data_IF_149258778239
#
_entry.id   IF_149258778239
#
_cell.length_a   1.000
_cell.length_b   1.000
_cell.length_c   1.000
_cell.angle_alpha   90.00
_cell.angle_beta   90.00
_cell.angle_gamma   90.00
#
_symmetry.space_group_name_H-M   'P 1'
#
loop_
_entity.id
_entity.type
_entity.pdbx_description
1 polymer ?
#
# COMPACT_ATOMS: atom_id res chain seq x y z
N UNK A 1 11.07 21.97 1.81
CA UNK A 1 9.69 22.25 1.59
C UNK A 1 8.47 21.66 2.44
N UNK A 2 7.78 21.96 2.65
CA UNK A 2 6.56 21.98 3.53
C UNK A 2 5.18 20.79 2.74
N UNK A 3 5.43 20.16 3.76
CA UNK A 3 4.61 18.67 3.85
C UNK A 3 4.17 18.29 4.40
N UNK A 4 2.59 17.95 4.04
CA UNK A 4 1.28 17.71 5.04
C UNK A 4 0.84 15.91 4.62
N UNK A 5 0.64 15.07 5.66
CA UNK A 5 0.52 13.44 5.41
C UNK A 5 -1.08 13.71 6.62
N UNK A 6 -1.94 13.34 5.34
CA UNK A 6 -3.30 12.91 5.88
C UNK A 6 -3.07 11.45 6.04
N UNK A 7 -3.29 10.90 7.50
CA UNK A 7 -3.04 9.95 7.92
C UNK A 7 -1.69 9.47 8.21
N UNK A 8 -1.09 10.10 8.32
CA UNK A 8 0.81 10.09 8.51
C UNK A 8 0.65 8.98 10.33
N UNK A 9 0.06 9.01 10.77
CA UNK A 9 0.04 8.01 11.97
C UNK A 9 -0.11 6.38 11.39
N UNK A 10 -0.19 6.46 10.20
CA UNK A 10 0.01 5.07 9.40
C UNK A 10 1.39 4.37 9.13
N UNK A 11 1.38 3.40 8.47
CA UNK A 11 2.94 2.82 8.81
C UNK A 11 3.53 3.66 7.03
N UNK A 12 2.65 3.73 6.57
CA UNK A 12 3.53 4.90 5.29
C UNK A 12 3.85 6.24 5.32
N UNK A 13 2.50 6.64 6.40
CA UNK A 13 2.36 8.01 6.30
C UNK A 13 3.92 8.51 7.65
N UNK A 14 4.12 7.47 8.77
CA UNK A 14 5.90 7.48 9.32
C UNK A 14 7.04 7.47 8.22
N UNK A 15 6.82 6.17 7.45
CA UNK A 15 7.80 5.95 6.64
C UNK A 15 8.19 7.30 6.02
N UNK A 16 7.42 8.45 4.57
CA UNK A 16 7.55 9.40 4.13
C UNK A 16 7.58 10.39 5.15
N UNK A 17 6.81 10.63 6.47
CA UNK A 17 7.65 11.30 7.48
C UNK A 17 8.52 11.40 7.83
N UNK A 18 9.36 10.34 8.42
CA UNK A 18 10.57 10.12 8.79
C UNK A 18 11.75 10.11 7.56
N UNK A 19 11.33 10.20 6.46
CA UNK A 19 12.05 10.53 5.42
C UNK A 19 12.71 11.93 4.96
N UNK A 20 11.18 12.47 4.33
CA UNK A 20 10.88 13.84 4.55
C UNK A 20 11.53 14.75 5.44
N UNK A 21 11.62 14.83 7.18
CA UNK A 21 12.54 15.26 7.97
C UNK A 21 14.03 14.48 7.96
N UNK A 22 14.49 13.31 7.55
CA UNK A 22 15.95 13.66 7.53
C UNK A 22 16.66 14.32 6.07
N UNK A 23 15.57 14.42 5.24
CA UNK A 23 16.15 15.55 4.18
C UNK A 23 16.26 16.82 4.38
N UNK A 24 15.00 17.47 5.72
CA UNK A 24 15.40 18.59 6.23
C UNK A 24 14.20 19.71 6.17
N UNK A 25 12.86 18.62 5.60
CA UNK A 25 11.44 19.62 5.15
C UNK A 25 11.19 19.89 6.77
N UNK A 26 9.92 20.36 6.79
CA UNK A 26 8.78 20.82 7.44
C UNK A 26 7.66 19.87 6.89
N UNK A 27 7.23 19.13 7.96
CA UNK A 27 6.29 18.00 8.44
C UNK A 27 5.25 18.14 9.20
N UNK A 28 3.98 18.34 8.42
CA UNK A 28 2.91 17.76 9.83
C UNK A 28 1.85 17.26 9.04
N UNK A 29 1.59 16.27 10.08
CA UNK A 29 0.93 15.46 10.21
C UNK A 29 -0.54 15.37 10.61
N UNK A 30 -1.81 15.12 9.71
CA UNK A 30 -3.35 14.51 10.14
C UNK A 30 -3.10 13.57 10.80
N UNK A 31 -3.48 13.72 11.82
CA UNK A 31 -4.01 12.14 12.48
C UNK A 31 -5.80 12.37 13.45
N UNK A 32 -6.14 10.85 13.13
CA UNK A 32 -7.26 10.78 14.26
C UNK A 32 -7.24 10.53 15.58
N UNK A 33 -5.72 10.06 15.56
CA UNK A 33 -5.69 9.74 16.98
C UNK A 33 -4.88 10.87 18.36
N UNK A 34 -6.12 11.29 18.94
CA UNK A 34 -5.70 11.97 19.93
C UNK A 34 -4.41 12.46 20.54
N UNK A 35 -4.21 10.85 20.91
CA UNK A 35 -2.88 10.60 21.56
C UNK A 35 -1.50 10.39 20.99
N UNK A 36 -1.75 10.61 19.52
CA UNK A 36 -0.79 9.70 19.20
C UNK A 36 0.63 11.27 18.97
N UNK A 37 1.81 10.88 19.73
CA UNK A 37 3.15 11.32 19.64
C UNK A 37 4.02 10.94 18.48
N UNK A 38 4.39 11.51 17.71
CA UNK A 38 4.71 10.68 16.55
C UNK A 38 6.37 12.30 16.09
N UNK A 39 6.50 11.43 14.97
CA UNK A 39 7.46 12.80 13.96
C UNK A 39 6.62 13.77 13.43
N UNK A 40 7.30 15.02 13.79
CA UNK A 40 6.63 16.17 12.59
C UNK A 40 5.69 16.80 13.88
N UNK A 41 4.89 18.10 12.79
CA UNK A 41 3.70 19.26 13.98
C UNK A 41 2.61 17.82 13.36
N UNK A 42 1.89 17.62 14.57
CA UNK A 42 0.60 17.05 15.06
C UNK A 42 -0.50 17.83 14.92
N UNK A 43 -1.18 17.44 14.12
CA UNK A 43 -2.89 18.32 13.99
C UNK A 43 -4.07 17.43 13.68
N UNK A 44 -4.63 17.40 14.88
CA UNK A 44 -6.02 16.87 15.03
C UNK A 44 -7.06 16.63 13.44
N UNK A 45 -7.25 15.66 12.82
CA UNK A 45 -7.75 16.03 11.93
C UNK A 45 -9.21 14.86 11.69
N UNK A 46 -10.23 15.38 11.52
CA UNK A 46 -11.79 14.96 10.90
C UNK A 46 -12.25 14.89 9.79
N UNK A 47 -12.09 14.11 8.99
CA UNK A 47 -12.22 13.90 7.28
C UNK A 47 -13.48 15.48 7.01
N UNK A 48 -14.21 14.96 8.00
CA UNK A 48 -15.87 15.57 8.18
C UNK A 48 -16.02 17.01 8.31
N UNK A 49 -14.86 17.27 8.77
CA UNK A 49 -14.83 18.70 9.04
C UNK A 49 -13.67 19.65 8.50
N UNK A 50 -13.58 19.97 7.01
CA UNK A 50 -12.65 20.61 6.41
C UNK A 50 -11.98 21.79 6.61
N UNK A 51 -12.38 22.62 7.79
CA UNK A 51 -12.16 23.65 8.18
C UNK A 51 -10.93 23.36 9.72
N UNK A 52 -11.28 22.25 10.17
CA UNK A 52 -10.09 22.31 10.61
C UNK A 52 -8.55 21.64 10.53
N UNK A 53 -8.57 21.32 8.99
CA UNK A 53 -7.60 21.17 8.40
C UNK A 53 -7.09 21.50 7.02
N UNK A 54 -8.43 21.82 6.49
CA UNK A 54 -8.26 22.20 4.81
C UNK A 54 -6.77 23.52 5.08
N UNK A 55 -6.48 24.60 6.14
CA UNK A 55 -5.80 25.53 5.63
C UNK A 55 -4.07 25.06 6.59
N UNK A 56 -3.94 24.10 6.86
CA UNK A 56 -3.06 23.00 6.84
C UNK A 56 -1.89 22.75 5.59
N UNK A 57 -3.45 22.67 4.61
CA UNK A 57 -3.01 22.33 3.08
C UNK A 57 -2.57 23.55 1.77
N UNK A 58 -2.89 24.62 2.60
CA UNK A 58 -2.96 26.36 1.53
C UNK A 58 -1.46 26.34 1.60
N UNK A 59 -1.04 26.64 0.84
CA UNK A 59 0.65 26.70 0.06
C UNK A 59 1.31 25.40 0.02
N UNK A 60 1.29 24.20 0.48
CA UNK A 60 2.17 23.35 0.83
C UNK A 60 2.62 22.82 -0.30
N UNK A 61 4.15 22.40 -0.57
CA UNK A 61 4.81 21.66 -1.73
C UNK A 61 4.17 20.93 -1.79
N UNK A 62 4.24 19.30 -0.54
CA UNK A 62 3.76 17.83 -0.83
C UNK A 62 2.36 18.42 0.06
N UNK A 63 1.49 17.47 -0.60
CA UNK A 63 0.16 16.98 0.17
C UNK A 63 0.45 15.08 0.14
N UNK A 64 0.33 14.38 1.12
CA UNK A 64 0.22 13.29 0.94
C UNK A 64 -1.02 12.56 1.50
N UNK A 65 -2.01 11.72 0.87
CA UNK A 65 -3.59 11.19 1.27
C UNK A 65 -3.06 9.79 1.25
N UNK A 66 -2.92 9.78 2.58
CA UNK A 66 -2.61 7.67 2.94
C UNK A 66 -3.40 7.62 3.79
N UNK A 67 -4.97 8.42 3.52
CA UNK A 67 -6.08 8.18 4.54
C UNK A 67 -7.12 7.48 4.34
N UNK A 68 -6.70 5.56 4.77
CA UNK A 68 -7.50 4.59 4.52
C UNK A 68 -7.86 3.91 5.61
N UNK A 69 -9.33 3.38 5.27
CA UNK A 69 -10.02 2.73 6.71
C UNK A 69 -8.60 1.30 6.64
N UNK A 70 -9.19 0.69 7.71
CA UNK A 70 -8.87 -0.63 8.38
C UNK A 70 -9.56 -1.64 6.75
N UNK A 71 -8.82 -2.47 5.94
CA UNK A 71 -9.44 -3.87 5.47
C UNK A 71 -10.34 -4.12 6.06
N UNK A 72 -11.48 -5.02 5.86
CA UNK A 72 -12.17 -5.68 6.87
C UNK A 72 -11.45 -7.15 6.05
N UNK A 73 -11.35 -8.03 7.34
CA UNK A 73 -10.82 -8.91 7.21
C UNK A 73 -11.84 -10.17 6.01
N UNK A 74 -13.68 -9.57 6.01
CA UNK A 74 -14.57 -10.58 5.70
C UNK A 74 -15.67 -9.94 5.14
N UNK A 75 -16.15 -9.85 3.97
CA UNK A 75 -17.39 -9.04 3.47
C UNK A 75 -18.45 -9.86 3.19
N UNK A 76 -19.73 -9.72 3.76
CA UNK A 76 -20.70 -9.83 2.24
C UNK A 76 -21.32 -9.08 1.05
N UNK A 77 -20.75 -10.17 0.13
CA UNK A 77 -21.22 -9.28 -1.27
C UNK A 77 -22.06 -8.22 -1.11
N UNK A 78 -23.41 -8.06 -0.25
CA UNK A 78 -24.48 -7.16 -0.37
C UNK A 78 -23.53 -6.07 0.55
N UNK A 79 -22.75 -6.32 1.49
CA UNK A 79 -22.02 -5.05 2.09
C UNK A 79 -21.10 -4.41 1.25
N UNK A 80 -20.76 -5.00 0.22
CA UNK A 80 -19.48 -3.96 -1.20
C UNK A 80 -19.41 -2.74 -1.18
N UNK A 81 -20.44 -2.65 -1.50
CA UNK A 81 -20.81 -1.11 -2.19
C UNK A 81 -20.72 0.14 -0.84
N UNK A 82 -21.36 -0.20 0.46
CA UNK A 82 -21.00 0.41 1.93
C UNK A 82 -20.06 0.46 2.35
N UNK A 83 -19.18 -0.83 2.08
CA UNK A 83 -17.68 -1.04 2.42
C UNK A 83 -16.24 0.25 1.60
N UNK A 84 -16.77 0.14 0.11
CA UNK A 84 -15.99 1.31 -0.40
C UNK A 84 -16.32 2.47 -0.10
N UNK A 85 -17.60 2.93 -0.20
CA UNK A 85 -17.66 4.40 0.41
C UNK A 85 -17.39 4.79 1.61
N UNK A 86 -17.38 3.84 2.59
CA UNK A 86 -16.72 3.97 3.72
C UNK A 86 -15.07 3.79 3.50
N UNK A 87 -14.56 3.01 2.68
CA UNK A 87 -13.44 3.48 2.43
C UNK A 87 -12.78 4.77 1.88
N UNK A 88 -13.75 5.15 0.79
CA UNK A 88 -13.04 6.09 0.07
C UNK A 88 -13.42 7.58 0.82
N UNK A 89 -14.60 7.57 1.86
CA UNK A 89 -14.89 8.64 2.34
C UNK A 89 -13.78 10.05 2.65
N UNK A 90 -12.68 9.36 3.04
CA UNK A 90 -12.00 10.65 3.21
C UNK A 90 -11.09 11.24 2.50
N UNK A 91 -11.06 10.30 1.18
CA UNK A 91 -10.12 10.98 -0.08
C UNK A 91 -11.59 11.67 -0.66
N UNK A 92 -12.43 11.18 -0.34
CA UNK A 92 -13.93 12.08 -0.66
C UNK A 92 -14.17 13.20 -0.31
N UNK A 93 -13.99 13.18 0.59
CA UNK A 93 -13.96 14.72 1.93
C UNK A 93 -12.57 15.54 1.16
N UNK A 94 -11.47 15.14 1.37
CA UNK A 94 -10.53 16.01 0.57
C UNK A 94 -10.88 16.48 -0.45
N UNK A 95 -10.81 15.18 -1.88
CA UNK A 95 -11.48 16.16 -2.68
C UNK A 95 -12.98 17.28 -3.05
N UNK A 96 -14.00 16.81 -2.21
CA UNK A 96 -14.93 18.37 -2.26
C UNK A 96 -14.11 19.02 -1.89
N UNK A 97 -12.92 19.30 -0.70
CA UNK A 97 -12.20 20.38 -0.04
C UNK A 97 -11.29 21.02 -0.76
N UNK A 98 -10.29 20.48 -1.50
CA UNK A 98 -9.01 20.47 -2.16
C UNK A 98 -9.60 22.04 -2.98
N UNK A 99 -10.54 22.46 -3.62
CA UNK A 99 -10.95 23.46 -4.74
C UNK A 99 -11.54 24.67 -3.88
N UNK A 100 -11.09 24.74 -2.73
CA UNK A 100 -11.40 25.61 -1.60
C UNK A 100 -10.43 26.67 -1.93
N UNK A 101 -9.00 26.12 -2.18
CA UNK A 101 -7.71 26.42 -1.29
C UNK A 101 -7.53 27.43 -2.64
N UNK A 102 -6.79 28.99 -2.11
CA UNK A 102 -6.44 30.07 -3.24
C UNK A 102 -5.18 29.69 -3.48
N UNK A 103 -4.43 28.56 -2.70
CA UNK A 103 -2.84 28.42 -3.16
C UNK A 103 -2.33 26.25 -2.63
N UNK A 104 -3.40 25.79 -3.84
CA UNK A 104 -3.20 24.13 -3.40
C UNK A 104 -1.69 23.49 -3.42
N UNK A 105 -1.47 22.66 -2.55
CA UNK A 105 -0.56 21.97 -3.07
C UNK A 105 0.19 21.58 -4.34
N UNK A 106 1.40 21.96 -4.19
CA UNK A 106 1.86 21.78 -5.78
C UNK A 106 2.02 20.66 -6.52
N UNK A 107 1.91 19.50 -5.20
CA UNK A 107 2.18 17.65 -5.65
C UNK A 107 1.23 16.77 -4.58
N UNK A 108 0.17 16.68 -4.87
CA UNK A 108 -0.71 15.51 -4.08
C UNK A 108 -0.14 14.23 -4.30
N UNK A 109 0.43 13.59 -3.75
CA UNK A 109 0.64 12.29 -3.81
C UNK A 109 -0.89 11.22 -3.01
N UNK A 110 -1.55 10.70 -3.79
CA UNK A 110 -2.55 9.85 -3.64
C UNK A 110 -2.05 8.25 -3.10
N UNK A 111 -2.31 7.94 -1.49
CA UNK A 111 -2.07 6.25 -1.28
C UNK A 111 -2.75 5.66 -2.10
N UNK A 112 -2.69 4.42 -2.80
CA UNK A 112 -2.94 3.52 -3.85
C UNK A 112 -2.70 2.11 -3.21
N UNK A 113 -3.03 0.92 -4.27
CA UNK A 113 -2.38 -0.51 -3.98
C UNK A 113 -2.52 -1.29 -5.18
N UNK A 114 -1.31 -1.90 -5.64
CA UNK A 114 -1.27 -2.80 -6.72
C UNK A 114 -2.21 -3.60 -6.86
N UNK A 115 -2.79 -4.02 -5.40
CA UNK A 115 -4.44 -4.60 -5.82
C UNK A 115 -5.58 -4.28 -6.76
N UNK A 116 -4.80 -2.71 -7.08
CA UNK A 116 -6.08 -2.50 -8.08
C UNK A 116 -6.17 -3.63 -9.74
N UNK A 117 -4.55 -4.06 -9.61
CA UNK A 117 -4.70 -5.01 -10.62
C UNK A 117 -5.51 -6.43 -10.81
N UNK A 118 -5.94 -7.15 -11.48
CA UNK A 118 -6.66 -8.03 -12.16
C UNK A 118 -5.33 -9.41 -11.37
N UNK A 119 -6.08 -10.57 -10.89
CA UNK A 119 -4.94 -11.98 -10.37
C UNK A 119 -4.09 -12.26 -11.96
N UNK A 120 -3.39 -12.22 -11.73
CA UNK A 120 -2.01 -12.09 -13.22
C UNK A 120 -1.25 -13.44 -12.66
N UNK A 121 -0.89 -14.66 -13.31
CA UNK A 121 0.22 -15.01 -13.47
C UNK A 121 0.65 -15.15 -14.96
N UNK A 122 0.61 -14.17 -15.93
CA UNK A 122 1.19 -13.95 -17.17
C UNK A 122 2.25 -13.22 -17.42
N UNK A 123 2.16 -12.15 -17.64
CA UNK A 123 2.98 -10.67 -17.98
C UNK A 123 3.01 -9.88 -16.81
N UNK A 124 4.05 -9.18 -16.19
CA UNK A 124 3.84 -8.37 -15.28
C UNK A 124 3.00 -7.21 -15.73
N UNK A 125 2.02 -6.97 -14.70
CA UNK A 125 0.70 -5.44 -15.01
C UNK A 125 1.54 -4.13 -14.55
N UNK A 126 2.28 -4.05 -15.60
CA UNK A 126 2.97 -2.08 -15.85
C UNK A 126 1.51 -1.04 -15.08
N UNK A 127 1.70 0.22 -15.63
CA UNK A 127 0.87 1.64 -15.36
C UNK A 127 0.21 1.36 -16.27
N UNK A 128 0.52 1.22 -17.77
CA UNK A 128 0.06 1.61 -18.90
C UNK A 128 -0.91 0.12 -19.31
N UNK A 129 -0.87 -0.57 -19.19
CA UNK A 129 -1.62 -1.61 -20.09
C UNK A 129 -1.91 -2.62 -18.99
N UNK A 130 -1.70 -2.47 -17.20
CA UNK A 130 -1.95 -3.26 -16.24
C UNK A 130 -3.13 -3.60 -16.55
N UNK A 131 -4.25 -4.66 -16.51
CA UNK A 131 -5.48 -4.62 -16.40
C UNK A 131 -6.37 -4.50 -14.92
N UNK A 132 -6.83 -4.05 -14.24
CA UNK A 132 -7.56 -3.76 -13.50
C UNK A 132 -8.49 -4.59 -13.02
N UNK A 133 -8.73 -5.13 -11.30
CA UNK A 133 -9.06 -6.27 -11.06
C UNK A 133 -10.48 -6.08 -10.75
N UNK A 134 -11.58 -7.06 -10.19
CA UNK A 134 -12.69 -6.99 -10.32
C UNK A 134 -13.61 -7.85 -10.54
N UNK A 135 -13.76 -8.95 -10.79
CA UNK A 135 -14.73 -9.96 -11.27
C UNK A 135 -14.04 -10.58 -12.21
N UNK A 136 -12.88 -10.71 -12.24
CA UNK A 136 -12.36 -11.45 -13.31
C UNK A 136 -12.23 -13.18 -13.53
N UNK A 137 -12.37 -13.83 -14.43
CA UNK A 137 -12.35 -15.35 -14.32
C UNK A 137 -11.33 -15.93 -12.97
N UNK A 138 -11.78 -16.46 -12.03
CA UNK A 138 -11.21 -17.75 -11.63
C UNK A 138 -10.75 -16.67 -10.12
N UNK A 139 -11.47 -15.10 -9.85
CA UNK A 139 -10.90 -14.44 -8.39
C UNK A 139 -12.13 -14.83 -7.61
N UNK A 140 -12.09 -14.57 -5.93
CA UNK A 140 -13.05 -14.71 -5.25
C UNK A 140 -13.41 -13.54 -5.21
N UNK A 141 -14.86 -13.51 -4.83
CA UNK A 141 -15.60 -12.04 -4.44
C UNK A 141 -14.82 -11.11 -2.95
N UNK A 142 -14.07 -12.12 -2.20
CA UNK A 142 -13.21 -11.34 -1.56
C UNK A 142 -12.03 -10.35 -1.69
N UNK A 143 -11.66 -10.90 -3.30
CA UNK A 143 -10.08 -9.99 -3.91
C UNK A 143 -11.04 -8.83 -4.31
N UNK A 144 -12.05 -8.67 -4.91
CA UNK A 144 -12.94 -7.41 -5.52
C UNK A 144 -12.75 -6.22 -4.94
N UNK A 145 -12.96 -6.33 -3.78
CA UNK A 145 -11.99 -5.26 -2.47
C UNK A 145 -11.51 -4.75 -2.95
N UNK A 146 -10.82 -5.34 -2.76
CA UNK A 146 -8.96 -5.25 -3.04
C UNK A 146 -8.47 -4.00 -4.33
N UNK A 147 -9.53 -4.72 -4.95
CA UNK A 147 -9.51 -3.56 -6.66
C UNK A 147 -10.37 -2.69 -6.49
N UNK A 148 -11.69 -2.94 -6.14
CA UNK A 148 -12.32 -1.55 -5.96
C UNK A 148 -12.22 -0.54 -5.64
N UNK A 149 -11.66 -0.56 -4.25
CA UNK A 149 -11.08 0.69 -3.37
C UNK A 149 -10.09 1.22 -4.08
N UNK A 150 -9.20 1.32 -4.51
CA UNK A 150 -8.02 1.57 -4.77
C UNK A 150 -8.37 2.32 -6.44
N UNK A 151 -9.15 1.70 -7.29
CA UNK A 151 -9.66 2.26 -8.25
C UNK A 151 -10.73 3.20 -7.99
N UNK A 152 -11.72 3.11 -7.09
CA UNK A 152 -12.81 4.57 -6.99
C UNK A 152 -12.18 5.32 -6.23
N UNK A 153 -11.25 5.42 -5.19
CA UNK A 153 -10.57 6.42 -4.95
C UNK A 153 -9.79 7.50 -5.84
N UNK A 154 -8.70 6.30 -6.60
CA UNK A 154 -8.32 6.98 -8.12
C UNK A 154 -8.86 7.59 -8.64
N UNK A 155 -10.37 7.24 -9.51
CA UNK A 155 -11.23 7.85 -9.64
C UNK A 155 -11.38 9.80 -9.26
N UNK A 156 -11.96 8.97 -8.30
CA UNK A 156 -12.13 10.46 -7.03
C UNK A 156 -11.23 11.20 -6.81
N UNK A 157 -9.78 11.34 -6.77
CA UNK A 157 -9.00 12.32 -7.07
C UNK A 157 -8.33 12.73 -8.27
N UNK A 158 -8.92 11.89 -10.15
CA UNK A 158 -8.60 12.34 -11.11
C UNK A 158 -9.67 12.92 -11.46
N UNK A 159 -10.96 13.06 -10.96
CA UNK A 159 -12.18 13.78 -11.15
C UNK A 159 -11.80 15.36 -10.36
N UNK A 160 -11.68 15.26 -9.51
CA UNK A 160 -11.51 17.27 -9.06
C UNK A 160 -10.65 17.81 -10.18
N UNK A 161 -11.23 18.98 -9.94
CA UNK A 161 -10.60 19.80 -10.64
C UNK A 161 -9.65 21.27 -9.97
N UNK A 162 -8.25 20.64 -10.77
CA UNK A 162 -7.60 21.39 -9.86
C UNK A 162 -6.28 22.24 -10.94
N UNK A 163 -6.29 23.25 -11.39
CA UNK A 163 -5.05 23.68 -12.28
C UNK A 163 -3.67 23.73 -11.61
N UNK A 164 -2.11 23.29 -11.94
CA UNK A 164 -0.95 23.02 -11.37
C UNK A 164 -0.42 22.34 -10.29
N UNK A 165 -1.81 21.49 -9.99
CA UNK A 165 -1.40 20.32 -9.30
C UNK A 165 -0.77 19.14 -9.80
N UNK A 166 0.00 18.74 -9.72
CA UNK A 166 0.53 17.12 -10.07
C UNK A 166 -0.35 16.22 -9.14
N UNK A 167 -0.45 15.02 -9.56
CA UNK A 167 -1.12 14.15 -9.18
C UNK A 167 -0.51 12.70 -9.23
N UNK A 168 -0.15 12.03 -8.37
CA UNK A 168 0.63 11.16 -8.39
C UNK A 168 -0.23 9.74 -7.49
N UNK A 169 -0.61 8.81 -7.82
CA UNK A 169 -1.16 7.45 -7.44
C UNK A 169 -0.04 6.47 -7.24
N UNK A 170 0.28 6.58 -5.91
CA UNK A 170 1.10 5.78 -5.39
C UNK A 170 0.48 3.97 -5.05
N UNK A 171 0.42 3.50 -6.76
CA UNK A 171 0.17 1.75 -6.29
C UNK A 171 0.93 0.95 -5.75
N UNK A 172 1.00 1.20 -4.62
CA UNK A 172 2.12 0.53 -3.41
C UNK A 172 1.51 -1.28 -3.35
N UNK A 173 2.86 -2.17 -3.50
CA UNK A 173 2.87 -3.33 -3.06
C UNK A 173 2.81 -3.35 -1.41
N UNK A 174 3.34 -4.49 -0.86
CA UNK A 174 3.77 -5.02 0.74
C UNK A 174 4.61 -4.72 0.60
N UNK A 175 4.76 -3.39 1.48
CA UNK A 175 5.80 -2.51 1.94
C UNK A 175 6.57 -3.69 3.10
N UNK A 176 7.35 -4.06 3.14
CA UNK A 176 8.64 -5.18 4.27
C UNK A 176 9.07 -3.92 5.06
N UNK A 177 8.75 -4.18 6.08
CA UNK A 177 9.23 -3.55 7.48
C UNK A 177 9.25 -4.39 8.49
N UNK A 178 10.44 -3.69 9.73
CA UNK A 178 10.50 -4.82 10.77
C UNK A 178 9.78 -4.62 12.08
N UNK A 179 8.54 -3.89 11.94
CA UNK A 179 7.35 -3.90 13.04
C UNK A 179 6.26 -4.97 12.74
N UNK A 180 6.09 -5.32 14.26
CA UNK A 180 5.07 -6.23 14.60
C UNK A 180 3.72 -6.43 14.17
N UNK A 181 3.37 -4.97 13.97
CA UNK A 181 1.85 -5.12 12.95
C UNK A 181 1.91 -4.92 11.61
N UNK A 182 2.89 -4.74 10.75
CA UNK A 182 3.20 -5.16 9.57
C UNK A 182 3.50 -6.30 8.87
N UNK A 183 3.43 -5.95 7.10
CA UNK A 183 3.04 -7.15 6.18
C UNK A 183 4.21 -8.45 6.20
N UNK A 184 5.52 -7.79 7.22
CA UNK A 184 6.52 -8.69 6.86
C UNK A 184 6.24 -9.83 8.34
N UNK A 185 5.78 -8.87 9.30
CA UNK A 185 5.23 -10.13 10.36
C UNK A 185 4.06 -10.73 10.39
N UNK A 186 2.79 -10.11 9.71
CA UNK A 186 1.46 -10.57 9.24
C UNK A 186 2.34 -12.24 8.16
N UNK A 187 2.74 -12.07 7.49
CA UNK A 187 3.09 -12.97 6.30
C UNK A 187 3.76 -14.24 7.05
N UNK A 188 4.94 -13.52 7.70
CA UNK A 188 5.81 -14.71 8.59
C UNK A 188 4.93 -15.39 9.22
N UNK A 189 3.79 -14.76 10.32
CA UNK A 189 3.11 -15.84 11.41
C UNK A 189 2.30 -16.48 9.87
N UNK A 190 1.14 -15.87 8.81
CA UNK A 190 0.76 -16.91 7.69
C UNK A 190 2.02 -18.12 7.64
N UNK A 191 3.19 -17.69 7.00
CA UNK A 191 3.49 -18.88 6.44
C UNK A 191 4.68 -19.34 6.73
N UNK A 192 4.26 -19.27 8.42
CA UNK A 192 5.71 -20.24 9.27
C UNK A 192 5.36 -20.70 10.39
N UNK A 193 4.01 -19.52 11.10
CA UNK A 193 3.57 -20.28 12.19
C UNK A 193 2.24 -21.14 12.04
N UNK A 194 0.95 -20.55 11.17
CA UNK A 194 -0.06 -20.72 11.38
C UNK A 194 -0.10 -21.75 9.79
N UNK A 195 0.27 -21.53 8.97
CA UNK A 195 0.35 -22.64 8.09
C UNK A 195 2.04 -23.00 7.31
N UNK A 196 2.32 -23.95 7.52
CA UNK A 196 3.61 -24.01 6.89
C UNK A 196 3.77 -24.64 5.74
N UNK A 197 2.47 -24.82 4.46
CA UNK A 197 2.54 -25.54 3.04
C UNK A 197 2.97 -24.41 2.15
N UNK A 198 2.21 -24.65 0.94
CA UNK A 198 2.55 -23.66 0.17
C UNK A 198 0.87 -23.58 -0.16
N UNK A 199 0.91 -22.20 -0.71
CA UNK A 199 -0.52 -21.53 -0.94
C UNK A 199 -1.12 -22.10 -2.18
N UNK A 200 -2.29 -22.82 -2.13
CA UNK A 200 -2.80 -23.43 -3.47
C UNK A 200 -1.91 -23.99 -4.19
N UNK A 201 -1.05 -23.95 -5.49
CA UNK A 201 -0.39 -24.57 -6.40
C UNK A 201 1.11 -24.01 -6.29
N UNK A 202 1.00 -23.08 -5.49
CA UNK A 202 2.77 -22.06 -5.03
C UNK A 202 2.97 -21.25 -6.09
N UNK A 203 1.94 -20.60 -6.94
CA UNK A 203 2.71 -20.18 -8.63
C UNK A 203 2.06 -18.46 -8.38
N UNK A 204 1.14 -18.40 -7.32
CA UNK A 204 0.65 -17.08 -6.92
C UNK A 204 1.74 -15.86 -6.79
N UNK A 205 1.76 -14.92 -7.52
CA UNK A 205 3.05 -14.29 -7.81
C UNK A 205 2.71 -13.00 -6.22
N UNK A 206 3.68 -12.68 -5.55
CA UNK A 206 3.97 -11.30 -4.40
C UNK A 206 4.87 -10.90 -4.79
N UNK A 207 4.41 -9.57 -5.18
CA UNK A 207 4.71 -8.46 -5.29
C UNK A 207 4.94 -7.61 -3.62
N UNK A 208 6.44 -6.99 -3.96
CA UNK A 208 6.52 -6.57 -2.25
C UNK A 208 7.85 -5.39 -2.45
N UNK A 209 8.03 -4.37 -2.17
CA UNK A 209 8.93 -3.33 -1.75
C UNK A 209 9.42 -3.27 -0.54
N UNK A 210 10.59 -3.08 -0.10
CA UNK A 210 11.46 -2.67 1.25
C UNK A 210 10.67 -0.99 1.54
N UNK A 211 10.82 -0.85 2.96
CA UNK A 211 10.51 0.42 3.62
C UNK A 211 11.25 2.00 3.20
N UNK A 212 12.60 0.69 2.99
CA UNK A 212 13.68 1.55 2.81
C UNK A 212 13.15 2.46 1.00
N UNK A 213 13.23 1.60 0.31
CA UNK A 213 13.33 1.65 -1.32
C UNK A 213 12.02 2.47 -1.69
N UNK A 214 10.69 1.93 -0.77
CA UNK A 214 9.26 2.90 -0.77
C UNK A 214 9.84 4.63 -0.55
N UNK A 215 10.16 4.76 0.68
CA UNK A 215 10.17 6.07 1.33
C UNK A 215 11.26 6.82 -0.06
N UNK A 216 11.90 6.23 -0.47
CA UNK A 216 13.44 6.39 -1.86
C UNK A 216 12.70 6.77 -3.21
N UNK A 217 11.59 5.79 -3.20
CA UNK A 217 11.01 6.21 -4.80
C UNK A 217 9.76 7.62 -3.99
N UNK A 218 9.62 7.78 -3.25
CA UNK A 218 8.48 8.93 -2.98
C UNK A 218 8.83 10.21 -3.15
N UNK A 219 10.52 10.38 -1.98
CA UNK A 219 11.35 11.71 -2.44
C UNK A 219 11.42 11.65 -3.94
N UNK A 220 12.07 10.73 -4.89
CA UNK A 220 12.72 10.66 -6.10
C UNK A 220 11.37 11.36 -6.87
N UNK A 221 10.25 10.77 -6.87
CA UNK A 221 9.01 10.81 -7.26
C UNK A 221 8.85 12.67 -6.92
N UNK A 222 8.81 12.64 -5.85
CA UNK A 222 8.31 14.51 -5.35
C UNK A 222 9.51 15.59 -5.82
N UNK A 223 10.51 15.33 -6.60
CA UNK A 223 11.58 15.77 -6.76
C UNK A 223 11.45 15.90 -8.64
N UNK A 224 11.01 14.77 -9.07
CA UNK A 224 10.51 15.01 -10.28
C UNK A 224 9.36 15.58 -10.82
N UNK A 225 9.69 16.65 -11.60
CA UNK A 225 8.61 17.81 -11.94
C UNK A 225 7.69 17.38 -13.27
N UNK A 226 8.30 16.26 -13.94
CA UNK A 226 7.53 15.55 -15.34
C UNK A 226 6.28 14.28 -14.76
N UNK A 227 6.86 13.71 -12.96
CA UNK A 227 5.94 12.72 -12.51
C UNK A 227 4.79 13.02 -12.49
N UNK A 228 3.91 12.72 -12.72
CA UNK A 228 2.51 12.63 -12.67
C UNK A 228 1.59 10.93 -13.35
N UNK A 229 0.25 10.84 -12.59
CA UNK A 229 -0.68 9.87 -12.94
C UNK A 229 0.04 8.40 -12.11
N UNK A 230 -0.29 7.43 -12.28
CA UNK A 230 -0.10 6.25 -11.63
C UNK A 230 1.43 6.06 -11.83
N UNK A 231 1.98 4.92 -10.25
CA UNK A 231 3.45 4.88 -9.94
C UNK A 231 3.17 3.75 -9.26
N UNK A 232 3.77 1.99 -9.95
CA UNK A 232 3.70 1.30 -9.09
C UNK A 232 5.25 1.18 -8.18
N UNK A 233 4.92 0.86 -7.70
CA UNK A 233 5.71 1.22 -5.88
C UNK A 233 6.16 -0.47 -5.70
N UNK A 234 7.10 -1.19 -6.68
CA UNK A 234 6.98 -2.93 -6.25
C UNK A 234 8.65 -2.51 -7.13
N UNK A 235 9.27 -3.97 -5.71
CA UNK A 235 10.55 -3.92 -5.97
C UNK A 235 10.41 -5.37 -7.33
N UNK A 236 11.54 -4.88 -8.07
CA UNK A 236 11.47 -6.01 -9.37
C UNK A 236 11.84 -7.65 -9.04
N UNK A 237 11.57 -8.04 -9.98
CA UNK A 237 11.76 -9.66 -9.25
C UNK A 237 10.51 -10.41 -8.26
N UNK A 238 9.28 -10.10 -9.00
CA UNK A 238 8.26 -10.78 -8.23
C UNK A 238 8.82 -11.95 -8.07
N UNK A 239 8.13 -12.77 -7.28
CA UNK A 239 8.63 -14.44 -6.76
C UNK A 239 7.14 -14.82 -6.79
N UNK A 240 6.89 -16.30 -6.70
CA UNK A 240 6.51 -17.39 -6.63
C UNK A 240 6.13 -17.18 -5.25
N UNK A 241 5.02 -17.27 -4.77
CA UNK A 241 4.73 -17.55 -3.24
C UNK A 241 5.39 -18.86 -2.56
N UNK A 242 5.42 -19.97 -3.28
CA UNK A 242 6.37 -20.73 -2.81
C UNK A 242 7.78 -20.57 -2.43
N UNK A 243 8.80 -19.67 -2.98
CA UNK A 243 9.52 -19.34 -3.47
C UNK A 243 9.61 -18.02 -2.13
N UNK A 244 8.44 -17.57 -1.87
CA UNK A 244 8.73 -16.12 -1.09
C UNK A 244 8.71 -16.90 0.53
N UNK A 245 7.29 -17.44 0.41
CA UNK A 245 7.36 -18.19 1.56
C UNK A 245 8.66 -19.10 2.00
N UNK A 246 9.10 -19.87 1.48
CA UNK A 246 10.23 -20.71 1.30
C UNK A 246 11.21 -19.93 2.09
N UNK A 247 11.54 -18.91 1.49
CA UNK A 247 12.84 -17.98 2.13
C UNK A 247 12.33 -18.05 3.16
N UNK A 248 11.50 -16.97 3.79
CA UNK A 248 11.01 -16.81 5.03
C UNK A 248 11.46 -18.00 6.63
N UNK A 249 10.50 -19.45 5.63
CA UNK A 249 10.45 -20.75 6.34
C UNK A 249 11.89 -21.43 6.88
N UNK A 250 12.88 -20.98 5.59
CA UNK A 250 14.48 -21.28 5.62
C UNK A 250 14.96 -20.66 6.40
N UNK A 251 14.84 -19.53 6.82
CA UNK A 251 15.34 -18.26 7.68
C UNK A 251 14.94 -18.93 9.06
N UNK A 252 13.37 -18.96 9.17
CA UNK A 252 13.36 -19.80 10.93
C UNK A 252 13.33 -20.89 10.99
N UNK A 253 14.25 -21.76 10.08
CA UNK A 253 14.35 -23.26 10.93
C UNK A 253 13.34 -23.98 10.36
N UNK A 254 11.87 -23.56 10.04
CA UNK A 254 10.53 -24.52 9.60
C UNK A 254 10.66 -24.71 8.65
N UNK A 255 10.25 -26.62 8.72
CA UNK A 255 10.25 -27.28 7.93
C UNK A 255 8.84 -26.93 7.02
N UNK A 256 8.87 -27.29 6.05
CA UNK A 256 7.90 -27.33 4.75
C UNK A 256 6.84 -28.12 5.95
N UNK A 257 5.07 -27.75 5.53
CA UNK A 257 4.10 -28.48 5.66
C UNK A 257 3.47 -29.18 4.87
N UNK A 258 2.07 -29.72 4.97
CA UNK A 258 1.20 -30.01 4.10
C UNK A 258 0.42 -29.43 2.91
N UNK A 259 0.91 -29.24 2.16
CA UNK A 259 -0.15 -28.29 0.76
C UNK A 259 -1.33 -28.39 0.54
N UNK A 260 -2.27 -27.57 1.15
CA UNK A 260 -3.83 -27.70 0.89
C UNK A 260 -4.14 -27.25 -0.39
N UNK A 261 -5.34 -27.71 -0.53
CA UNK A 261 -5.97 -27.24 -2.00
C UNK A 261 -6.60 -26.04 -1.76
N UNK A 262 -6.64 -24.91 -2.71
CA UNK A 262 -6.71 -23.72 -2.82
C UNK A 262 -8.76 -23.50 -1.88
N UNK A 263 -9.43 -24.67 -2.23
CA UNK A 263 -11.23 -24.13 -1.84
C UNK A 263 -10.59 -25.05 -0.16
N UNK A 264 -9.78 -25.99 -0.24
CA UNK A 264 -9.69 -26.21 1.63
C UNK A 264 -8.82 -24.62 1.99
N UNK A 265 -8.21 -24.25 1.51
CA UNK A 265 -7.74 -23.50 2.19
C UNK A 265 -8.80 -21.75 2.41
N UNK A 266 -9.40 -21.83 1.31
CA UNK A 266 -10.63 -20.44 1.30
C UNK A 266 -11.56 -20.83 2.09
N UNK A 267 -12.23 -22.47 2.29
CA UNK A 267 -13.15 -22.89 3.74
C UNK A 267 -12.46 -22.90 4.55
N UNK A 268 -11.25 -23.11 4.87
CA UNK A 268 -10.56 -22.21 6.22
C UNK A 268 -10.70 -21.31 7.02
N UNK A 269 -10.11 -20.23 5.64
CA UNK A 269 -10.18 -19.11 5.89
C UNK A 269 -11.85 -17.69 6.41
N UNK A 270 -12.42 -18.91 5.33
CA UNK A 270 -14.26 -18.29 5.49
C UNK A 270 -14.54 -18.59 6.97
N UNK A 271 -14.27 -19.87 7.31
CA UNK A 271 -14.85 -19.77 9.21
C UNK A 271 -13.95 -19.47 9.93
N UNK A 272 -12.82 -18.64 9.61
CA UNK A 272 -11.83 -17.74 10.17
C UNK A 272 -12.14 -16.20 9.77
N UNK A 273 -12.87 -16.14 9.28
CA UNK A 273 -13.35 -14.86 8.82
C UNK A 273 -12.26 -14.05 8.21
N UNK A 274 -10.86 -14.36 7.47
CA UNK A 274 -9.97 -14.11 6.81
C UNK A 274 -10.20 -14.22 5.58
N UNK A 275 -9.28 -12.43 4.50
CA UNK A 275 -9.31 -12.58 3.17
C UNK A 275 -8.30 -13.18 2.81
N UNK A 276 -8.50 -14.34 1.59
CA UNK A 276 -7.49 -15.18 1.17
C UNK A 276 -6.98 -14.58 0.41
N UNK A 277 -7.29 -13.52 -0.25
CA UNK A 277 -6.54 -12.88 -1.17
C UNK A 277 -5.22 -12.30 -1.13
N UNK A 278 -5.01 -11.55 0.34
CA UNK A 278 -3.74 -11.72 0.98
C UNK A 278 -2.65 -12.54 0.13
N UNK A 279 -2.67 -14.15 0.07
CA UNK A 279 -1.47 -14.98 -0.59
C UNK A 279 -2.17 -15.95 -1.51
N UNK A 280 -3.60 -16.16 -1.89
CA UNK A 280 -4.06 -16.72 -3.22
C UNK A 280 -3.90 -15.62 -4.35
N UNK A 281 -4.36 -14.43 -4.23
CA UNK A 281 -4.45 -13.19 -5.34
C UNK A 281 -3.38 -13.26 -5.88
N UNK A 282 -2.43 -13.92 -7.16
CA UNK A 282 -1.21 -13.09 -7.74
C UNK A 282 -1.45 -12.09 -8.28
N UNK A 283 -0.29 -11.30 -7.47
CA UNK A 283 0.00 -9.94 -7.79
C UNK A 283 1.39 -9.85 -8.77
N UNK A 284 1.68 -9.90 -9.99
CA UNK A 284 2.72 -9.99 -11.01
C UNK A 284 2.52 -8.54 -11.30
N UNK A 285 3.05 -7.71 -10.57
CA UNK A 285 3.65 -6.37 -10.86
C UNK A 285 4.49 -5.65 -11.32
N UNK A 286 4.76 -5.00 -12.48
CA UNK A 286 6.33 -4.28 -12.43
C UNK A 286 6.08 -2.71 -12.35
N UNK A 287 7.16 -1.84 -12.14
CA UNK A 287 7.60 -0.70 -11.82
C UNK A 287 8.19 -0.12 -13.19
N UNK A 288 6.97 -0.04 -14.15
CA UNK A 288 7.71 0.28 -15.60
C UNK A 288 8.26 1.65 -15.52
N UNK A 289 7.15 2.82 -15.30
CA UNK A 289 7.37 4.15 -15.26
C UNK A 289 8.07 4.75 -14.02
N UNK A 290 8.56 4.19 -13.12
CA UNK A 290 9.48 4.72 -11.73
C UNK A 290 11.39 3.81 -12.66
N UNK A 291 10.95 2.84 -13.06
CA UNK A 291 12.40 2.37 -13.63
C UNK A 291 12.66 3.41 -14.84
N UNK A 292 11.50 3.61 -15.93
CA UNK A 292 11.82 4.89 -17.15
C UNK A 292 11.74 6.26 -16.61
N UNK A 293 12.01 6.59 -15.63
CA UNK A 293 12.87 7.93 -14.88
C UNK A 293 13.39 7.90 -14.08
N UNK A 294 13.87 6.47 -14.01
CA UNK A 294 15.96 6.51 -13.65
C UNK A 294 15.61 6.16 -12.04
N UNK A 295 14.70 5.74 -11.87
CA UNK A 295 14.49 5.28 -10.47
C UNK A 295 15.61 3.48 -9.98
N UNK A 296 16.63 3.69 -8.97
CA UNK A 296 16.94 2.38 -9.23
C UNK A 296 16.83 2.16 -7.79
N UNK A 297 15.94 0.53 -7.47
CA UNK A 297 16.19 0.03 -6.27
C UNK A 297 17.73 -0.55 -5.38
N UNK A 298 17.58 -0.09 -4.27
CA UNK A 298 18.60 -0.80 -3.39
C UNK A 298 17.86 -2.50 -3.29
N UNK A 299 16.94 -2.95 -2.58
CA UNK A 299 16.73 -4.22 -1.99
C UNK A 299 15.82 -4.65 -3.15
N UNK A 300 16.56 -5.65 -3.84
CA UNK A 300 16.59 -5.94 -4.90
C UNK A 300 16.14 -7.66 -5.23
N UNK A 301 16.62 -8.15 -3.50
CA UNK A 301 16.89 -9.67 -3.64
C UNK A 301 16.07 -10.17 -2.28
N UNK A 302 14.89 -10.65 -2.32
CA UNK A 302 14.02 -11.40 -1.30
C UNK A 302 15.16 -12.02 -0.03
N UNK A 303 15.83 -12.82 -0.25
CA UNK A 303 16.44 -13.43 0.65
C UNK A 303 17.16 -12.83 1.13
N UNK A 304 17.95 -11.95 0.93
CA UNK A 304 18.82 -10.47 1.45
C UNK A 304 17.74 -9.64 2.49
N UNK A 305 16.24 -9.36 2.29
CA UNK A 305 15.70 -8.67 2.51
C UNK A 305 14.85 -9.09 4.08
N UNK A 306 14.80 -10.13 3.62
CA UNK A 306 13.81 -11.44 4.34
C UNK A 306 14.79 -11.57 6.03
N UNK A 307 16.33 -12.10 5.17
CA UNK A 307 16.92 -11.53 6.64
C UNK A 307 17.10 -10.82 7.58
N UNK A 308 17.50 -9.54 6.55
CA UNK A 308 17.66 -8.47 7.44
C UNK A 308 16.42 -7.75 8.40
N UNK A 309 15.08 -7.98 7.92
CA UNK A 309 13.82 -7.96 8.42
C UNK A 309 13.64 -8.87 9.66
N UNK A 310 14.24 -10.23 9.80
CA UNK A 310 14.15 -11.17 10.68
C UNK A 310 15.17 -10.88 11.53
N UNK A 311 16.25 -10.02 11.62
CA UNK A 311 17.07 -9.80 12.34
C UNK A 311 17.04 -8.24 13.15
N UNK A 312 16.48 -7.34 12.61
CA UNK A 312 15.74 -6.29 12.81
C UNK A 312 14.57 -6.51 14.02
N UNK A 313 13.70 -7.76 13.80
CA UNK A 313 12.34 -7.65 14.47
C UNK A 313 13.13 -8.33 15.67
N UNK A 314 13.79 -9.24 15.82
CA UNK A 314 14.89 -10.16 16.71
C UNK A 314 15.36 -8.91 17.57
N UNK A 315 15.84 -7.77 17.33
CA UNK A 315 16.35 -6.86 17.72
C UNK A 315 15.57 -6.13 19.21
N UNK A 316 14.50 -6.03 18.57
CA UNK A 316 13.11 -5.40 18.93
C UNK A 316 11.87 -5.78 20.03
N UNK A 317 12.36 -7.38 20.31
CA UNK A 317 11.66 -8.43 20.83
C UNK A 317 12.34 -8.60 22.06
#
# INVERSE_FOLDING_TARGET
MRAVIAGGSGLLGQLVAAALLERGDEVTILTRRKTWRGLGRVVLWNPAEPDSWLPELEGADLFFDFASGRIPRFHAPSERAALIAERVAATASICGAMPQLSRPPRVWFHGSSADIYAHNQGLPAGETLGLFGGGEPGSSPSWDLGADVPYAAERLVNEVQLEGVRRIALRTAFVMEPSATGYYALLRRIGCELYRGDFGDGRAQVSWISARDFARAVLFLADHAEASGPFNLVSPGGLASADFFGVMRALDGVQPGYTLKPWMFELACRWKRYDTGLVLKSRKVAAERLTELGFTFSDREWSLVAAALRDAAAARG
#
